data_IF_212669206683
#
_entry.id   IF_212669206683
#
_cell.length_a   1.000
_cell.length_b   1.000
_cell.length_c   1.000
_cell.angle_alpha   90.00
_cell.angle_beta   90.00
_cell.angle_gamma   90.00
#
_symmetry.space_group_name_H-M   'P 1'
#
loop_
_entity.id
_entity.type
_entity.pdbx_description
1 polymer ?
#
# COMPACT_ATOMS: atom_id res chain seq x y z
N UNK A 1 10.39 -38.20 30.92
CA UNK A 1 9.28 -37.69 30.27
C UNK A 1 10.03 -37.16 29.29
N UNK A 2 9.57 -37.31 28.08
CA UNK A 2 9.52 -36.99 26.70
C UNK A 2 9.02 -35.29 26.27
N UNK A 3 10.19 -34.37 26.45
CA UNK A 3 9.57 -33.08 26.00
C UNK A 3 9.68 -33.08 24.76
N UNK A 4 8.57 -33.22 24.04
CA UNK A 4 8.18 -32.78 22.00
C UNK A 4 8.22 -31.19 22.53
N UNK A 5 9.60 -30.79 22.24
CA UNK A 5 9.65 -29.59 21.50
C UNK A 5 8.95 -29.33 20.08
N UNK A 6 7.86 -29.06 20.30
CA UNK A 6 6.73 -28.38 18.72
C UNK A 6 7.53 -27.50 18.15
N UNK A 7 7.98 -27.64 17.16
CA UNK A 7 9.44 -26.49 16.37
C UNK A 7 8.37 -25.94 15.93
N UNK A 8 7.82 -24.20 15.54
CA UNK A 8 7.28 -23.65 15.17
C UNK A 8 6.48 -24.00 13.99
N UNK A 9 5.24 -24.52 14.61
CA UNK A 9 4.11 -24.83 13.63
C UNK A 9 3.87 -23.55 12.14
N UNK A 10 4.14 -24.24 11.31
CA UNK A 10 4.50 -23.11 10.02
C UNK A 10 3.02 -22.42 9.71
N UNK A 11 1.87 -22.79 10.23
CA UNK A 11 0.74 -22.38 10.67
C UNK A 11 0.40 -21.32 11.26
N UNK A 12 1.26 -20.90 12.53
CA UNK A 12 1.36 -19.65 13.23
C UNK A 12 2.09 -18.91 12.44
N UNK A 13 3.05 -18.73 11.90
CA UNK A 13 3.94 -18.37 10.85
C UNK A 13 3.17 -17.40 9.87
N UNK A 14 2.71 -18.36 9.12
CA UNK A 14 1.69 -17.92 7.99
C UNK A 14 0.71 -17.13 7.98
N UNK A 15 0.02 -17.41 9.74
CA UNK A 15 -0.99 -16.76 9.94
C UNK A 15 -0.71 -15.31 10.37
N UNK A 16 0.75 -15.32 11.06
CA UNK A 16 1.41 -14.03 11.35
C UNK A 16 1.64 -13.29 10.09
N UNK A 17 2.02 -13.59 9.15
CA UNK A 17 2.06 -12.70 8.02
C UNK A 17 0.82 -12.56 7.04
N UNK A 18 -0.09 -13.08 7.29
CA UNK A 18 -1.09 -13.29 7.09
C UNK A 18 -1.80 -11.44 7.64
N UNK A 19 -2.14 -11.59 8.58
CA UNK A 19 -2.35 -10.97 9.56
C UNK A 19 -1.39 -9.65 9.69
N UNK A 20 -0.19 -9.63 9.02
CA UNK A 20 0.64 -8.34 9.13
C UNK A 20 0.01 -7.70 7.75
N UNK A 21 0.02 -8.67 6.69
CA UNK A 21 -0.41 -8.31 5.42
C UNK A 21 -1.85 -7.78 5.13
N UNK A 22 -2.93 -7.82 6.33
CA UNK A 22 -4.53 -7.47 6.65
C UNK A 22 -4.58 -6.37 7.09
N UNK A 23 -3.10 -6.11 8.01
CA UNK A 23 -3.13 -4.78 8.66
C UNK A 23 -2.55 -3.66 7.96
N UNK A 24 -1.41 -4.12 6.76
CA UNK A 24 -0.78 -3.13 6.30
C UNK A 24 -1.82 -2.66 5.02
N UNK A 25 -2.75 -3.63 4.74
CA UNK A 25 -3.99 -3.35 3.34
C UNK A 25 -4.78 -2.46 4.35
N UNK A 26 -5.15 -2.80 4.96
CA UNK A 26 -6.19 -1.82 5.76
C UNK A 26 -5.69 -0.74 5.84
N UNK A 27 -4.67 -0.36 6.39
CA UNK A 27 -4.32 1.25 7.30
C UNK A 27 -3.91 1.70 5.78
N UNK A 28 -3.31 0.92 5.00
CA UNK A 28 -2.97 2.01 3.90
C UNK A 28 -4.19 2.46 2.72
N UNK A 29 -5.67 1.26 2.80
CA UNK A 29 -6.55 1.74 2.14
C UNK A 29 -7.05 3.14 2.49
N UNK A 30 -7.16 3.04 3.97
CA UNK A 30 -8.09 4.11 4.90
C UNK A 30 -7.35 5.16 4.33
N UNK A 31 -5.52 5.54 4.47
CA UNK A 31 -4.78 6.50 4.63
C UNK A 31 -4.68 6.83 3.17
N UNK A 32 -5.44 6.25 1.79
CA UNK A 32 -5.14 6.57 0.56
C UNK A 32 -6.39 7.35 0.34
N UNK A 33 -7.43 6.85 1.09
CA UNK A 33 -8.65 7.77 0.84
C UNK A 33 -8.81 8.77 1.12
N UNK A 34 -7.78 9.15 2.49
CA UNK A 34 -7.27 10.76 2.93
C UNK A 34 -6.63 11.28 1.81
N UNK A 35 -5.25 10.48 1.26
CA UNK A 35 -4.88 11.04 0.02
C UNK A 35 -5.31 11.74 -0.56
N UNK A 36 -6.13 10.88 -1.22
CA UNK A 36 -6.96 11.19 -2.43
C UNK A 36 -7.73 12.25 -2.55
N UNK A 37 -8.67 12.47 -1.46
CA UNK A 37 -9.01 13.73 -0.97
C UNK A 37 -8.25 15.00 -1.08
N UNK A 38 -6.98 14.95 -0.68
CA UNK A 38 -5.83 16.12 -0.69
C UNK A 38 -5.41 16.07 -1.72
N UNK A 39 -4.85 15.09 -2.58
CA UNK A 39 -4.23 15.20 -3.65
C UNK A 39 -4.79 13.85 -4.70
N UNK A 40 -5.48 13.56 -5.53
CA UNK A 40 -5.98 13.11 -6.69
C UNK A 40 -5.27 12.59 -7.32
N UNK A 41 -4.14 13.87 -7.53
CA UNK A 41 -3.33 13.87 -8.82
C UNK A 41 -2.43 12.26 -8.49
N UNK A 42 -2.22 11.86 -7.75
CA UNK A 42 -1.33 10.47 -7.83
C UNK A 42 -2.23 9.51 -8.74
N UNK A 43 -3.41 9.53 -8.87
CA UNK A 43 -3.69 8.07 -9.64
C UNK A 43 -3.16 8.78 -11.14
N UNK A 44 -2.53 9.78 -11.78
CA UNK A 44 -2.36 9.99 -12.99
C UNK A 44 -1.07 9.23 -12.86
N UNK A 45 -0.21 8.70 -11.65
CA UNK A 45 1.04 8.17 -11.71
C UNK A 45 0.68 6.59 -12.62
N UNK A 46 -0.89 5.60 -12.31
CA UNK A 46 -1.29 4.65 -12.81
C UNK A 46 -1.30 4.90 -14.60
N UNK A 47 -1.53 6.06 -15.30
CA UNK A 47 -1.35 6.79 -16.78
C UNK A 47 -1.09 5.23 -17.48
N UNK A 48 -0.07 4.85 -17.28
CA UNK A 48 0.92 3.95 -18.39
C UNK A 48 0.64 2.68 -18.01
N UNK A 49 -0.58 1.88 -17.09
CA UNK A 49 -1.07 1.07 -17.19
C UNK A 49 -2.52 1.16 -17.86
N UNK A 50 -3.47 1.95 -17.56
CA UNK A 50 -4.90 2.48 -18.15
C UNK A 50 -4.82 3.31 -19.42
N UNK A 51 -3.90 3.80 -19.84
CA UNK A 51 -3.96 4.68 -20.91
C UNK A 51 -2.88 4.19 -22.18
N UNK A 52 -3.36 3.72 -23.28
CA UNK A 52 -3.04 3.26 -24.14
C UNK A 52 -2.94 4.24 -25.88
N UNK A 53 -2.00 4.59 -26.43
CA UNK A 53 -2.24 4.83 -27.80
C UNK A 53 -3.53 4.56 -28.32
N UNK A 54 -4.13 5.93 -29.19
CA UNK A 54 -3.56 7.10 -29.04
C UNK A 54 -3.28 8.42 -27.81
N UNK A 55 -4.38 7.68 -26.83
CA UNK A 55 -4.89 8.45 -25.21
C UNK A 55 -3.50 8.21 -24.65
N UNK A 56 -2.23 8.83 -24.61
CA UNK A 56 -0.93 8.68 -23.65
C UNK A 56 -0.93 9.59 -23.01
N UNK A 57 -1.84 10.72 -22.65
CA UNK A 57 -1.93 11.71 -21.53
C UNK A 57 -3.09 10.87 -20.08
N UNK A 58 -2.15 11.11 -18.98
CA UNK A 58 -2.87 10.52 -18.31
C UNK A 58 -3.50 11.70 -17.42
N UNK A 59 -4.98 12.33 -16.98
CA UNK A 59 -5.14 13.09 -15.94
C UNK A 59 -6.27 12.84 -15.24
N UNK A 60 -6.40 13.35 -13.94
CA UNK A 60 -7.17 13.17 -12.96
C UNK A 60 -8.54 14.32 -13.08
N UNK A 61 -9.65 14.32 -13.65
CA UNK A 61 -10.71 15.33 -13.14
C UNK A 61 -11.72 14.96 -11.73
N UNK A 62 -12.00 16.14 -11.47
CA UNK A 62 -12.44 15.89 -9.79
C UNK A 62 -13.98 16.86 -10.34
N UNK A 63 -15.36 15.90 -10.58
CA UNK A 63 -16.59 16.32 -10.67
C UNK A 63 -17.17 16.58 -9.62
N UNK A 64 -17.44 17.58 -8.86
CA UNK A 64 -18.08 17.90 -7.86
C UNK A 64 -19.65 18.56 -8.02
N UNK A 65 -20.77 18.35 -7.95
CA UNK A 65 -21.99 18.04 -7.93
C UNK A 65 -22.59 18.46 -6.43
N UNK A 66 -23.43 19.89 -6.72
CA UNK A 66 -23.95 20.20 -4.99
C UNK A 66 -26.00 20.03 -5.67
N UNK A 67 -25.62 19.51 -4.08
CA UNK A 67 -27.38 19.24 -4.32
C UNK A 67 -27.83 19.56 -2.98
N UNK A 68 -29.07 19.90 -2.69
CA UNK A 68 -30.05 20.75 -1.49
C UNK A 68 -29.22 19.60 -0.08
N UNK A 69 -28.95 18.58 -0.27
CA UNK A 69 -28.12 18.16 1.10
C UNK A 69 -26.67 17.58 1.44
N UNK A 70 -25.84 18.66 0.31
CA UNK A 70 -24.91 18.59 -0.08
C UNK A 70 -24.28 18.76 -1.05
N UNK A 71 -22.23 18.75 -0.93
CA UNK A 71 -21.91 18.46 -2.03
C UNK A 71 -20.48 17.04 -2.26
N UNK A 72 -21.03 16.63 -3.26
CA UNK A 72 -20.10 15.28 -3.97
C UNK A 72 -19.22 15.73 -4.99
N UNK A 73 -17.73 14.90 -4.27
CA UNK A 73 -16.85 15.11 -5.38
C UNK A 73 -16.82 13.55 -5.75
N UNK A 74 -16.40 13.32 -7.11
CA UNK A 74 -16.29 12.21 -7.78
C UNK A 74 -15.18 12.29 -8.72
N UNK A 75 -13.98 11.69 -8.74
CA UNK A 75 -12.86 11.76 -9.45
C UNK A 75 -12.88 10.31 -10.94
N UNK A 76 -12.38 10.88 -11.58
CA UNK A 76 -11.76 10.06 -12.43
C UNK A 76 -10.66 9.98 -13.49
N UNK A 77 -9.99 9.06 -13.54
CA UNK A 77 -8.92 9.26 -14.33
C UNK A 77 -9.53 9.19 -16.00
N UNK A 78 -8.78 10.60 -16.64
CA UNK A 78 -9.16 10.73 -17.51
C UNK A 78 -7.97 9.99 -19.16
N UNK A 79 -7.78 9.56 -19.92
CA UNK A 79 -6.71 9.30 -20.79
C UNK A 79 -6.89 10.39 -22.23
N UNK A 80 -5.87 11.50 -22.37
CA UNK A 80 -6.27 12.21 -23.22
C UNK A 80 -5.17 12.36 -24.33
N UNK A 81 -5.39 12.22 -25.70
CA UNK A 81 -4.44 12.34 -26.75
C UNK A 81 -4.44 13.69 -27.38
N UNK A 82 -3.57 13.84 -28.32
CA UNK A 82 -2.92 14.62 -28.86
C UNK A 82 -3.98 16.30 -29.81
N UNK A 83 -5.53 15.57 -29.97
CA UNK A 83 -5.83 16.52 -30.68
C UNK A 83 -7.49 16.89 -29.92
N UNK A 84 -7.17 16.57 -28.36
CA UNK A 84 -7.85 16.80 -27.53
C UNK A 84 -9.24 15.62 -26.93
N UNK A 85 -9.35 14.26 -27.84
CA UNK A 85 -9.75 13.95 -27.80
C UNK A 85 -9.71 12.73 -26.46
N UNK A 86 -10.44 12.65 -25.78
CA UNK A 86 -10.74 12.09 -24.24
C UNK A 86 -11.16 10.47 -24.28
N UNK A 87 -10.61 9.76 -23.17
CA UNK A 87 -11.53 8.68 -23.16
C UNK A 87 -11.57 7.88 -21.97
N UNK A 88 -12.23 7.68 -21.19
CA UNK A 88 -12.43 7.67 -19.39
C UNK A 88 -11.98 5.91 -19.12
N UNK A 89 -10.68 6.20 -18.40
CA UNK A 89 -10.50 5.00 -17.44
C UNK A 89 -11.35 4.73 -16.31
N UNK A 90 -11.91 5.34 -16.08
CA UNK A 90 -12.51 5.14 -14.61
C UNK A 90 -11.65 5.86 -13.60
N UNK A 91 -12.11 5.02 -12.40
CA UNK A 91 -10.95 5.51 -10.84
C UNK A 91 -10.86 4.71 -9.88
N UNK A 92 -11.62 3.56 -10.05
CA UNK A 92 -11.40 2.07 -9.44
C UNK A 92 -9.99 1.63 -9.26
N UNK A 93 -9.62 1.13 -10.97
CA UNK A 93 -8.76 0.41 -11.09
C UNK A 93 -7.76 1.41 -10.57
N UNK A 94 -6.90 2.51 -10.84
CA UNK A 94 -6.20 3.59 -10.54
C UNK A 94 -5.82 3.17 -9.39
N UNK A 95 -6.91 3.08 -7.89
CA UNK A 95 -7.23 3.06 -7.00
C UNK A 95 -7.06 1.85 -6.42
N UNK A 96 -6.83 1.16 -6.98
CA UNK A 96 -6.76 -0.09 -6.71
C UNK A 96 -5.00 -0.99 -6.99
N UNK A 97 -4.74 -0.15 -7.69
CA UNK A 97 -3.22 -0.17 -8.34
C UNK A 97 -2.26 0.24 -7.26
N UNK A 98 -2.85 1.72 -7.15
CA UNK A 98 -2.05 2.14 -5.77
C UNK A 98 -1.86 1.59 -4.25
N UNK A 99 -3.45 1.34 -3.96
CA UNK A 99 -3.65 0.49 -2.57
C UNK A 99 -2.76 -0.59 -3.24
N UNK A 100 -2.25 -1.39 -3.72
CA UNK A 100 -1.51 -2.88 -3.49
C UNK A 100 -0.32 -2.51 -4.32
N UNK A 101 0.40 -0.96 -4.80
CA UNK A 101 2.03 -0.81 -4.63
C UNK A 101 1.86 0.02 -3.26
N UNK A 102 1.05 0.22 -2.55
CA UNK A 102 1.31 1.18 -1.28
C UNK A 102 1.49 -0.22 -0.03
N UNK A 103 0.55 -1.27 -0.35
CA UNK A 103 0.68 -2.41 0.67
C UNK A 103 1.82 -3.23 0.64
N UNK A 104 2.55 -3.07 -0.91
CA UNK A 104 3.58 -4.16 -1.03
C UNK A 104 4.94 -3.26 -0.44
N UNK A 105 4.75 -1.45 -0.74
CA UNK A 105 5.69 -1.06 -0.07
C UNK A 105 5.80 -1.38 1.87
N UNK A 106 4.69 -0.77 2.47
CA UNK A 106 4.20 -0.89 3.98
C UNK A 106 4.90 -2.26 4.33
N UNK A 107 4.45 -3.20 3.51
CA UNK A 107 4.71 -4.52 4.13
C UNK A 107 6.17 -5.36 4.12
N UNK A 108 6.85 -4.71 2.93
CA UNK A 108 8.17 -4.47 3.02
C UNK A 108 8.98 -3.91 3.99
N UNK A 109 8.75 -2.44 4.19
CA UNK A 109 9.11 -1.65 4.79
C UNK A 109 8.77 -2.17 6.48
N UNK A 110 7.74 -3.13 7.08
CA UNK A 110 7.94 -3.38 8.21
C UNK A 110 8.41 -4.79 7.69
N UNK A 111 8.98 -5.79 7.13
CA UNK A 111 9.36 -6.99 7.17
C UNK A 111 10.68 -6.63 7.52
N UNK A 112 11.34 -5.43 6.78
CA UNK A 112 13.25 -5.27 6.99
C UNK A 112 12.99 -4.45 8.12
N UNK A 113 11.88 -3.87 9.13
CA UNK A 113 12.15 -3.04 10.26
C UNK A 113 12.22 -4.22 11.29
N UNK A 114 11.04 -5.18 11.36
CA UNK A 114 11.44 -6.42 12.11
C UNK A 114 12.51 -7.38 11.66
N UNK A 115 12.69 -7.18 10.93
CA UNK A 115 14.33 -7.99 10.67
C UNK A 115 15.43 -7.36 11.17
N UNK A 116 15.20 -6.24 10.86
CA UNK A 116 16.46 -5.47 11.92
C UNK A 116 16.21 -5.24 13.11
N UNK A 117 14.61 -5.16 14.08
CA UNK A 117 15.12 -4.85 15.04
C UNK A 117 15.52 -6.54 15.65
N UNK A 118 15.05 -7.64 14.76
CA UNK A 118 15.35 -9.35 15.33
C UNK A 118 16.70 -9.14 15.49
N UNK A 119 17.78 -8.64 14.51
CA UNK A 119 18.75 -8.65 14.16
C UNK A 119 20.14 -8.20 15.49
N UNK A 120 19.26 -6.87 15.76
CA UNK A 120 19.86 -5.74 17.07
C UNK A 120 19.87 -6.86 18.16
N UNK A 121 18.82 -7.44 18.79
CA UNK A 121 18.46 -8.25 19.62
C UNK A 121 19.55 -9.42 19.74
N UNK A 122 19.81 -10.02 18.96
CA UNK A 122 20.64 -11.13 18.86
C UNK A 122 22.12 -10.16 19.24
N UNK A 123 22.69 -9.41 18.71
CA UNK A 123 24.12 -8.80 18.77
C UNK A 123 23.94 -8.54 20.12
N UNK A 124 22.74 -7.57 20.98
CA UNK A 124 22.61 -7.42 22.14
C UNK A 124 22.85 -8.69 23.04
N UNK A 125 22.20 -9.71 23.15
CA UNK A 125 22.65 -10.80 23.94
C UNK A 125 23.90 -11.71 23.56
N UNK A 126 24.72 -11.55 22.50
CA UNK A 126 25.79 -11.75 22.08
C UNK A 126 26.98 -10.83 22.82
N UNK A 127 26.73 -9.70 22.59
CA UNK A 127 27.24 -9.07 23.66
C UNK A 127 27.30 -8.89 25.10
N UNK A 128 26.13 -8.99 25.79
CA UNK A 128 26.23 -9.54 27.30
C UNK A 128 26.50 -10.52 27.38
N UNK A 129 26.68 -12.13 26.89
CA UNK A 129 27.86 -12.57 27.53
C UNK A 129 28.98 -12.81 27.17
N UNK A 130 29.68 -11.49 26.46
CA UNK A 130 30.44 -11.88 26.38
C UNK A 130 31.37 -11.09 26.95
N UNK A 131 30.95 -10.41 27.63
CA UNK A 131 31.42 -9.47 29.30
C UNK A 131 30.78 -9.91 30.52
N UNK A 132 31.83 -11.13 30.75
CA UNK A 132 32.00 -11.72 32.45
C UNK A 132 32.40 -11.03 33.30
N UNK A 133 31.13 -10.78 34.29
CA UNK A 133 31.22 -9.79 35.68
C UNK A 133 32.79 -9.86 35.92
N UNK A 134 33.08 -8.62 35.86
CA UNK A 134 34.19 -8.33 37.39
C UNK A 134 33.73 -7.46 38.39
#
# INVERSE_FOLDING_TARGET
MVSTRRGPDWRSKLLGVLALLAVCGFTVAVAQCATIAIWPGEAAFTGPLFCASPYNEAIVVADTESYPGGTATNYTLMCVGARGQYRDAGFLLPWLTLWACHTALAFAATSVALALRRARRAKSEATSAWIPDR
#
